data_IF_213578710436
#
_entry.id   IF_213578710436
#
_cell.length_a   1.000
_cell.length_b   1.000
_cell.length_c   1.000
_cell.angle_alpha   90.00
_cell.angle_beta   90.00
_cell.angle_gamma   90.00
#
_symmetry.space_group_name_H-M   'P 1'
#
loop_
_entity.id
_entity.type
_entity.pdbx_description
1 polymer ?
#
# COMPACT_ATOMS: atom_id res chain seq x y z
N UNK A 1 13.96 -22.57 -75.68
CA UNK A 1 14.64 -22.79 -74.36
C UNK A 1 13.76 -21.57 -73.49
N UNK A 2 12.90 -21.50 -73.08
CA UNK A 2 12.59 -22.11 -71.79
C UNK A 2 13.38 -21.08 -70.72
N UNK A 3 12.23 -19.83 -70.66
CA UNK A 3 11.58 -19.21 -69.59
C UNK A 3 11.30 -19.87 -68.28
N UNK A 4 11.46 -18.61 -67.60
CA UNK A 4 11.41 -17.85 -66.43
C UNK A 4 10.84 -18.98 -65.44
N UNK A 5 12.23 -19.09 -64.49
CA UNK A 5 11.63 -20.14 -62.91
C UNK A 5 12.92 -19.29 -62.32
N UNK A 6 12.12 -18.28 -61.16
CA UNK A 6 12.61 -18.45 -60.01
C UNK A 6 12.43 -16.88 -59.21
N UNK A 7 11.05 -16.25 -60.15
CA UNK A 7 10.36 -15.12 -59.51
C UNK A 7 9.40 -15.23 -58.44
N UNK A 8 9.30 -16.73 -58.39
CA UNK A 8 7.88 -16.94 -57.96
C UNK A 8 7.83 -17.68 -56.16
N UNK A 9 9.12 -17.90 -56.34
CA UNK A 9 9.27 -18.84 -54.84
C UNK A 9 9.56 -17.56 -53.56
N UNK A 10 10.47 -16.93 -53.77
CA UNK A 10 10.79 -15.53 -52.69
C UNK A 10 9.73 -14.67 -52.39
N UNK A 11 9.22 -14.52 -52.99
CA UNK A 11 7.51 -13.51 -53.03
C UNK A 11 6.65 -14.09 -51.64
N UNK A 12 6.51 -15.24 -52.05
CA UNK A 12 5.62 -16.46 -51.58
C UNK A 12 6.00 -16.28 -49.99
N UNK A 13 7.15 -16.48 -49.53
CA UNK A 13 7.75 -16.97 -48.66
C UNK A 13 7.79 -15.50 -47.66
N UNK A 14 7.83 -14.53 -48.15
CA UNK A 14 7.92 -13.07 -47.49
C UNK A 14 6.87 -13.20 -47.26
N UNK A 15 5.63 -13.27 -47.71
CA UNK A 15 4.32 -13.15 -47.64
C UNK A 15 3.82 -13.74 -45.81
N UNK A 16 4.55 -15.21 -46.90
CA UNK A 16 4.18 -15.99 -45.06
C UNK A 16 4.70 -15.51 -44.29
N UNK A 17 5.79 -14.97 -43.79
CA UNK A 17 6.53 -14.38 -42.85
C UNK A 17 6.14 -12.94 -42.18
N UNK A 18 5.48 -12.11 -42.87
CA UNK A 18 4.51 -11.16 -42.61
C UNK A 18 3.40 -11.54 -42.01
N UNK A 19 2.70 -12.61 -42.30
CA UNK A 19 1.74 -13.07 -41.53
C UNK A 19 1.47 -13.66 -40.05
N UNK A 20 3.00 -14.30 -39.69
CA UNK A 20 3.60 -14.46 -38.52
C UNK A 20 3.13 -13.41 -37.42
N UNK A 21 3.75 -12.46 -37.93
CA UNK A 21 4.31 -10.91 -37.60
C UNK A 21 3.04 -9.94 -36.89
N UNK A 22 2.11 -10.09 -37.09
CA UNK A 22 0.58 -10.12 -36.77
C UNK A 22 0.14 -10.50 -35.86
N UNK A 23 1.17 -11.16 -34.90
CA UNK A 23 0.49 -11.86 -33.29
C UNK A 23 1.53 -10.66 -32.63
N UNK A 24 1.99 -9.29 -32.79
CA UNK A 24 2.01 -8.59 -31.86
C UNK A 24 0.69 -8.47 -30.55
N UNK A 25 1.26 -9.19 -29.58
CA UNK A 25 0.19 -8.77 -28.30
C UNK A 25 -0.29 -7.54 -28.36
N UNK A 26 -1.25 -7.33 -28.50
CA UNK A 26 -1.92 -5.79 -27.37
C UNK A 26 -2.19 -7.05 -26.72
N UNK A 27 -0.96 -6.93 -25.64
CA UNK A 27 -1.35 -7.17 -24.48
C UNK A 27 -2.10 -6.58 -23.51
N UNK A 28 -3.42 -5.72 -23.65
CA UNK A 28 -4.74 -5.43 -23.25
C UNK A 28 -3.64 -4.78 -21.62
N UNK A 29 -3.12 -4.09 -21.34
CA UNK A 29 -2.11 -3.77 -20.10
C UNK A 29 -3.77 -3.92 -18.94
N UNK A 30 -3.76 -4.81 -18.20
CA UNK A 30 -4.65 -5.00 -17.74
C UNK A 30 -4.81 -3.35 -16.66
N UNK A 31 -5.90 -2.64 -16.85
CA UNK A 31 -6.29 -1.56 -16.05
C UNK A 31 -5.62 -1.92 -14.44
N UNK A 32 -4.51 -0.97 -14.16
CA UNK A 32 -4.21 -0.72 -12.61
C UNK A 32 -4.18 0.57 -11.79
N UNK A 33 -4.95 0.22 -10.61
CA UNK A 33 -5.43 1.12 -9.89
C UNK A 33 -4.20 1.25 -9.12
N UNK A 34 -3.79 2.47 -8.78
CA UNK A 34 -2.62 2.36 -7.57
C UNK A 34 -3.03 3.19 -7.19
N UNK A 35 -2.50 2.16 -5.53
CA UNK A 35 -3.58 2.49 -3.96
C UNK A 35 -2.22 3.55 -3.54
N UNK A 36 -2.12 4.63 -2.78
CA UNK A 36 -0.92 5.50 -2.51
C UNK A 36 -1.38 5.17 -0.59
N UNK A 37 -2.42 4.76 -0.05
CA UNK A 37 -3.08 5.08 1.11
C UNK A 37 -3.47 3.59 0.92
N UNK A 38 -3.45 2.68 2.43
CA UNK A 38 -4.43 2.08 2.39
C UNK A 38 -5.35 2.03 4.00
N UNK A 39 -6.15 1.86 4.49
CA UNK A 39 -7.00 2.42 5.14
C UNK A 39 -7.58 0.60 5.88
N UNK A 40 -7.70 1.16 7.12
CA UNK A 40 -7.72 -0.55 7.41
C UNK A 40 -8.90 -0.36 8.78
N UNK A 41 -10.31 -0.49 8.84
CA UNK A 41 -10.89 -0.68 9.12
C UNK A 41 -10.89 -2.28 10.32
N UNK A 42 -11.72 -2.09 11.45
CA UNK A 42 -11.91 -3.34 12.30
C UNK A 42 -12.20 -4.21 11.86
N UNK A 43 -11.44 -5.27 12.03
CA UNK A 43 -11.77 -6.63 11.26
C UNK A 43 -10.62 -7.53 10.60
N UNK A 44 -10.63 -8.23 9.70
CA UNK A 44 -10.02 -9.34 9.41
C UNK A 44 -8.99 -7.88 8.18
N UNK A 45 -7.55 -8.09 8.25
CA UNK A 45 -7.12 -7.29 6.75
C UNK A 45 -6.89 -8.09 5.44
N UNK A 46 -6.89 -9.64 5.76
CA UNK A 46 -6.53 -10.49 4.38
C UNK A 46 -7.78 -10.10 3.88
N UNK A 47 -8.87 -10.35 4.80
CA UNK A 47 -10.40 -10.45 4.20
C UNK A 47 -10.86 -9.08 3.29
N UNK A 48 -10.66 -7.92 4.14
CA UNK A 48 -10.10 -7.32 3.74
C UNK A 48 -10.06 -6.51 2.26
N UNK A 49 -8.80 -7.10 2.05
CA UNK A 49 -7.81 -6.54 0.59
C UNK A 49 -8.39 -7.52 -0.19
N UNK A 50 -8.71 -8.52 0.22
CA UNK A 50 -9.55 -9.63 -0.81
C UNK A 50 -10.94 -9.27 -1.57
N UNK A 51 -12.03 -8.59 -0.43
CA UNK A 51 -13.03 -8.09 -0.99
C UNK A 51 -12.43 -7.18 -2.10
N UNK A 52 -11.84 -5.91 -1.34
CA UNK A 52 -11.65 -4.56 -2.26
C UNK A 52 -10.71 -5.20 -3.61
N UNK A 53 -9.72 -6.31 -3.87
CA UNK A 53 -9.38 -6.50 -5.29
C UNK A 53 -11.17 -7.38 -5.94
N UNK A 54 -11.97 -7.89 -5.12
CA UNK A 54 -12.88 -8.73 -6.02
C UNK A 54 -14.48 -7.70 -6.31
N UNK A 55 -14.37 -6.51 -5.35
CA UNK A 55 -15.37 -4.98 -5.13
C UNK A 55 -14.69 -3.75 -6.68
N UNK A 56 -13.59 -4.47 -7.22
CA UNK A 56 -12.66 -3.23 -7.95
C UNK A 56 -13.13 -4.09 -9.47
N UNK A 57 -12.77 -2.86 -9.99
CA UNK A 57 -13.25 -2.93 -11.69
C UNK A 57 -12.26 -2.97 -12.51
N UNK A 58 -11.11 -2.90 -11.90
CA UNK A 58 -9.25 -3.01 -11.57
C UNK A 58 -8.73 -3.48 -10.99
N UNK A 59 -7.22 -3.83 -11.08
CA UNK A 59 -6.04 -4.76 -10.41
C UNK A 59 -5.74 -3.43 -9.72
N UNK A 60 -5.64 -3.56 -7.94
CA UNK A 60 -5.56 -2.64 -7.42
C UNK A 60 -3.99 -3.42 -7.12
N UNK A 61 -3.00 -2.13 -7.33
CA UNK A 61 -1.69 -2.15 -7.25
C UNK A 61 -0.95 -1.16 -6.43
N UNK A 62 -0.72 -2.02 -5.18
CA UNK A 62 -0.40 -1.58 -3.50
C UNK A 62 1.53 -1.35 -4.02
N UNK A 63 1.93 -1.43 -4.95
CA UNK A 63 3.51 -1.10 -4.69
C UNK A 63 3.89 0.31 -4.65
N UNK A 64 2.98 1.25 -4.54
CA UNK A 64 2.96 2.56 -4.68
C UNK A 64 2.62 2.92 -3.22
N UNK A 65 2.22 2.39 -2.43
CA UNK A 65 1.23 2.60 -1.27
C UNK A 65 2.49 3.63 -0.30
N UNK A 66 2.38 4.53 0.29
CA UNK A 66 3.36 5.25 1.61
C UNK A 66 2.74 5.49 2.37
N UNK A 67 1.04 5.06 2.78
CA UNK A 67 0.57 4.77 4.09
C UNK A 67 -0.66 4.12 4.34
N UNK A 68 -0.36 3.84 5.46
CA UNK A 68 -1.33 3.01 6.15
C UNK A 68 -1.91 3.54 6.88
N UNK A 69 -3.50 3.53 7.21
CA UNK A 69 -4.34 4.08 8.25
C UNK A 69 -5.20 3.37 9.01
N UNK A 70 -4.67 3.19 9.97
CA UNK A 70 -5.70 2.13 10.84
C UNK A 70 -6.49 2.88 11.63
N UNK A 71 -7.82 2.07 11.75
CA UNK A 71 -9.02 2.76 13.04
C UNK A 71 -8.76 2.71 13.93
N UNK A 72 -8.95 3.88 14.93
CA UNK A 72 -8.66 4.32 16.15
C UNK A 72 -9.06 3.14 17.45
N UNK A 73 -9.99 2.13 17.09
CA UNK A 73 -10.89 0.83 17.88
C UNK A 73 -9.52 -0.04 17.48
N UNK A 74 -9.28 -0.69 16.44
CA UNK A 74 -8.21 -1.44 15.90
C UNK A 74 -7.28 -0.97 16.44
N UNK A 75 -6.35 0.17 16.96
CA UNK A 75 -4.88 0.14 17.45
C UNK A 75 -5.06 -0.12 18.91
N UNK A 76 -5.96 -0.38 19.33
CA UNK A 76 -6.56 -0.63 20.92
C UNK A 76 -6.49 -1.97 21.23
N UNK A 77 -6.79 -3.06 19.53
CA UNK A 77 -7.00 -4.38 19.91
C UNK A 77 -5.89 -5.21 19.79
N UNK A 78 -5.24 -5.65 20.30
CA UNK A 78 -3.60 -6.11 19.95
C UNK A 78 -4.06 -7.17 19.19
N UNK A 79 -4.81 -8.57 19.08
CA UNK A 79 -4.98 -9.19 18.16
C UNK A 79 -5.33 -8.91 16.52
N UNK A 80 -6.42 -7.45 16.47
CA UNK A 80 -6.33 -6.87 15.53
C UNK A 80 -5.33 -6.63 14.79
N UNK A 81 -4.50 -5.94 15.98
CA UNK A 81 -3.15 -5.25 15.57
C UNK A 81 -2.19 -6.10 14.73
N UNK A 82 -2.11 -7.33 15.50
CA UNK A 82 -1.23 -8.60 15.26
C UNK A 82 -1.84 -9.10 13.56
N UNK A 83 -2.95 -9.11 13.46
CA UNK A 83 -3.41 -9.39 11.75
C UNK A 83 -3.21 -8.36 11.16
N UNK A 84 -2.98 -7.54 11.05
CA UNK A 84 -2.62 -6.30 10.27
C UNK A 84 -1.16 -6.15 9.93
N UNK A 85 -0.45 -6.68 11.02
CA UNK A 85 0.98 -6.57 10.78
C UNK A 85 1.42 -7.78 10.42
N UNK A 86 0.99 -8.70 10.86
CA UNK A 86 1.21 -10.20 10.02
C UNK A 86 0.69 -9.99 8.27
N UNK A 87 -0.08 -9.53 8.18
CA UNK A 87 -0.52 -9.99 6.91
C UNK A 87 -0.14 -8.25 5.95
N UNK A 88 0.25 -7.71 6.46
CA UNK A 88 1.04 -6.11 5.96
C UNK A 88 2.44 -6.84 5.38
N UNK A 89 3.23 -7.06 6.37
CA UNK A 89 4.50 -7.76 6.78
C UNK A 89 4.70 -9.53 5.55
N UNK A 90 3.69 -10.22 5.97
CA UNK A 90 3.85 -11.16 4.62
C UNK A 90 3.88 -10.66 3.18
N UNK A 91 3.93 -9.86 3.12
CA UNK A 91 3.27 -9.53 1.39
C UNK A 91 4.35 -8.42 1.04
N UNK A 92 5.12 -8.66 -0.15
CA UNK A 92 6.30 -8.27 -0.83
C UNK A 92 5.93 -6.93 -1.50
N UNK A 93 4.52 -7.01 -1.64
CA UNK A 93 4.49 -5.30 -2.42
C UNK A 93 4.34 -3.82 -1.15
N UNK A 94 4.23 -4.13 0.12
CA UNK A 94 4.06 -2.89 1.13
C UNK A 94 5.56 -3.49 1.80
N UNK A 95 6.17 -2.00 2.21
CA UNK A 95 7.36 -1.53 2.25
C UNK A 95 7.18 -1.38 3.99
N UNK A 96 8.41 -1.72 4.28
CA UNK A 96 8.53 -1.63 6.26
C UNK A 96 8.65 -0.01 6.28
N UNK A 97 8.84 0.84 5.21
CA UNK A 97 8.99 2.27 5.91
C UNK A 97 7.38 2.61 5.47
N UNK A 98 6.66 2.13 5.24
CA UNK A 98 5.05 2.66 5.27
C UNK A 98 4.87 3.40 6.08
N UNK A 99 4.11 4.87 6.30
CA UNK A 99 3.40 5.80 7.00
C UNK A 99 2.32 5.13 7.81
N UNK A 100 2.32 5.12 8.73
CA UNK A 100 1.78 4.63 9.98
C UNK A 100 0.63 5.58 10.69
N UNK A 101 -0.27 5.76 10.36
CA UNK A 101 -1.62 6.74 10.60
C UNK A 101 -2.72 6.14 11.88
N UNK A 102 -2.94 7.14 12.77
CA UNK A 102 -4.69 6.05 12.97
C UNK A 102 -5.88 7.71 12.78
N UNK A 103 -6.98 7.04 12.77
CA UNK A 103 -8.21 8.02 12.42
C UNK A 103 -9.41 6.88 12.83
N UNK A 104 -10.37 7.97 13.01
CA UNK A 104 -11.72 7.51 13.30
C UNK A 104 -12.57 6.70 12.23
N UNK A 105 -13.63 6.42 12.03
CA UNK A 105 -14.00 5.99 10.70
C UNK A 105 -14.94 6.93 9.34
N UNK A 106 -15.26 8.36 10.28
CA UNK A 106 -14.87 9.41 9.21
C UNK A 106 -13.81 9.33 8.50
N UNK A 107 -12.56 9.69 8.87
CA UNK A 107 -11.26 9.81 8.72
C UNK A 107 -10.96 9.01 7.45
N UNK A 108 -11.11 7.26 7.79
CA UNK A 108 -10.51 6.24 7.07
C UNK A 108 -12.02 6.47 5.49
N UNK A 109 -13.11 6.66 5.86
CA UNK A 109 -14.00 7.13 4.53
C UNK A 109 -12.97 8.15 3.69
N UNK A 110 -12.78 9.38 4.24
CA UNK A 110 -12.68 10.36 3.52
C UNK A 110 -10.87 10.06 2.75
N UNK A 111 -10.28 9.18 3.41
CA UNK A 111 -8.89 8.67 3.24
C UNK A 111 -9.30 7.82 1.67
N UNK A 112 -9.92 6.61 1.74
CA UNK A 112 -10.51 5.40 0.76
C UNK A 112 -10.77 6.59 -0.21
N UNK A 113 -11.95 7.83 -0.16
CA UNK A 113 -12.06 8.30 -1.48
C UNK A 113 -10.84 8.76 -2.07
N UNK A 114 -9.88 9.60 -0.93
CA UNK A 114 -8.65 9.88 -1.72
C UNK A 114 -7.43 9.04 -2.00
N UNK A 115 -7.77 7.66 -2.30
CA UNK A 115 -6.41 6.74 -1.65
C UNK A 115 -5.68 6.44 -2.67
N UNK A 116 -5.79 7.19 -4.15
CA UNK A 116 -4.46 7.44 -4.94
C UNK A 116 -3.47 8.47 -4.84
N UNK A 117 -3.86 9.65 -4.33
CA UNK A 117 -2.81 10.64 -3.62
C UNK A 117 -2.42 10.84 -2.42
N UNK A 118 -3.56 10.56 -1.28
CA UNK A 118 -3.64 11.15 0.15
C UNK A 118 -2.16 10.25 0.82
N UNK A 119 -1.71 9.26 0.25
CA UNK A 119 -0.05 8.79 0.78
C UNK A 119 1.06 9.25 0.11
N UNK A 120 0.96 10.11 -0.88
CA UNK A 120 2.06 11.17 -1.47
C UNK A 120 2.06 12.09 -0.59
N UNK A 121 0.72 12.90 -0.41
CA UNK A 121 0.59 13.95 0.58
C UNK A 121 1.16 13.80 2.00
N UNK A 122 0.71 12.52 2.38
CA UNK A 122 1.40 12.34 3.86
C UNK A 122 2.39 12.18 4.03
N UNK A 123 3.18 11.94 2.74
CA UNK A 123 4.77 11.66 2.49
C UNK A 123 5.51 13.06 2.27
N UNK A 124 4.96 13.67 1.62
CA UNK A 124 5.31 15.30 0.88
C UNK A 124 5.08 16.28 2.54
N UNK A 125 3.82 15.94 3.53
CA UNK A 125 3.74 16.35 4.41
C UNK A 125 5.36 16.64 5.30
N UNK A 126 5.69 15.11 5.97
CA UNK A 126 6.71 14.88 6.68
C UNK A 126 7.87 15.17 5.98
N UNK A 127 8.05 14.94 4.82
CA UNK A 127 9.41 15.39 4.14
C UNK A 127 9.48 17.26 4.08
N UNK A 128 8.45 18.01 4.18
CA UNK A 128 8.79 19.53 3.81
C UNK A 128 8.80 19.79 5.40
N UNK A 129 8.33 18.93 6.75
CA UNK A 129 8.41 19.46 7.86
C UNK A 129 9.59 19.23 8.90
N UNK A 130 9.95 17.87 8.44
CA UNK A 130 11.56 17.42 8.95
C UNK A 130 12.77 18.32 8.72
N UNK A 131 12.34 19.26 7.58
CA UNK A 131 13.46 20.17 7.29
C UNK A 131 13.86 21.16 8.06
N UNK A 132 13.53 21.53 9.16
CA UNK A 132 13.83 22.44 10.22
C UNK A 132 13.74 21.77 11.60
N UNK A 133 14.66 22.10 12.29
CA UNK A 133 15.30 21.04 13.34
C UNK A 133 14.29 21.74 14.94
N UNK A 134 13.39 22.90 14.66
CA UNK A 134 12.95 23.36 15.65
C UNK A 134 11.08 23.38 15.70
N UNK A 135 10.34 22.60 15.99
CA UNK A 135 9.40 22.86 16.60
C UNK A 135 8.85 21.30 16.79
N UNK A 136 8.06 21.38 17.86
CA UNK A 136 7.13 20.24 18.84
C UNK A 136 6.75 19.19 17.73
N UNK A 137 7.09 18.84 16.59
CA UNK A 137 6.57 17.86 15.22
C UNK A 137 6.62 16.81 15.55
N UNK A 138 4.94 16.63 14.44
CA UNK A 138 4.95 15.07 15.11
C UNK A 138 5.97 14.41 14.26
N UNK A 139 6.96 13.02 15.34
CA UNK A 139 7.25 12.14 14.46
C UNK A 139 6.74 11.51 13.78
N UNK A 140 7.02 10.94 12.31
CA UNK A 140 6.39 10.24 11.60
C UNK A 140 6.41 8.83 11.87
N UNK A 141 5.51 7.98 12.25
CA UNK A 141 5.88 6.38 12.80
C UNK A 141 5.81 5.53 11.69
N UNK A 142 6.46 4.70 11.14
CA UNK A 142 6.38 3.09 10.30
C UNK A 142 5.55 2.16 10.71
N UNK A 143 5.75 1.28 9.74
CA UNK A 143 5.12 -0.19 9.74
C UNK A 143 6.52 -0.84 10.12
N UNK A 144 7.56 -0.84 10.08
CA UNK A 144 8.66 -0.90 10.99
C UNK A 144 8.89 -0.38 12.66
N UNK A 145 8.41 0.64 13.19
CA UNK A 145 8.36 1.01 14.24
C UNK A 145 7.22 0.69 15.08
N UNK A 146 6.26 0.08 14.62
CA UNK A 146 4.97 -0.31 14.96
C UNK A 146 4.94 -1.58 15.05
N UNK A 147 6.46 -2.37 13.99
CA UNK A 147 6.39 -3.64 14.11
C UNK A 147 7.44 -4.06 15.45
N UNK A 148 8.82 -3.44 15.69
CA UNK A 148 9.33 -3.06 16.73
C UNK A 148 8.95 -2.84 17.57
N UNK A 149 7.76 -2.11 17.88
CA UNK A 149 7.54 -1.65 19.18
C UNK A 149 6.38 -2.55 19.86
N UNK A 150 6.33 -3.03 18.75
CA UNK A 150 4.59 -4.65 19.15
C UNK A 150 5.43 -5.43 19.47
N UNK A 151 6.73 -5.82 18.85
CA UNK A 151 7.45 -7.00 19.63
C UNK A 151 8.95 -7.25 20.63
N UNK A 152 9.19 -5.49 20.05
CA UNK A 152 9.76 -5.38 21.48
C UNK A 152 9.58 -5.17 22.73
N UNK A 153 10.33 -4.35 23.53
CA UNK A 153 9.80 -4.34 25.16
C UNK A 153 9.27 -2.67 24.99
N UNK A 154 8.64 -1.79 23.99
CA UNK A 154 8.63 -0.87 24.13
C UNK A 154 7.36 -0.64 24.57
N UNK A 155 6.65 0.28 25.64
CA UNK A 155 5.67 0.72 27.08
C UNK A 155 4.77 1.07 25.92
N UNK A 156 5.01 2.43 25.40
CA UNK A 156 3.90 3.32 24.66
C UNK A 156 4.63 3.23 22.94
N UNK A 157 3.52 3.50 22.68
CA UNK A 157 4.38 4.19 20.91
C UNK A 157 3.21 4.99 20.93
N UNK A 158 3.45 6.38 20.06
CA UNK A 158 2.45 7.68 19.93
C UNK A 158 2.23 8.08 18.06
N UNK A 159 1.17 6.78 18.00
CA UNK A 159 0.35 7.15 16.53
C UNK A 159 0.30 8.42 16.24
N UNK A 160 0.75 9.07 15.11
CA UNK A 160 -0.06 10.33 14.90
C UNK A 160 -1.32 10.31 14.23
N UNK A 161 -2.58 10.94 14.50
CA UNK A 161 -3.88 11.05 14.45
C UNK A 161 -3.94 11.65 13.11
N UNK A 162 -4.82 10.99 12.22
CA UNK A 162 -5.76 12.12 11.15
C UNK A 162 -6.21 12.97 11.13
N UNK A 163 -6.68 14.46 11.23
CA UNK A 163 -7.92 15.21 11.06
C UNK A 163 -8.04 15.99 10.11
N UNK A 164 -9.13 16.15 9.67
CA UNK A 164 -9.57 16.80 8.42
C UNK A 164 -9.64 18.08 8.08
N UNK A 165 -8.88 18.61 7.87
CA UNK A 165 -8.59 20.51 7.65
C UNK A 165 -8.87 20.72 6.32
N UNK A 166 -9.70 21.66 6.10
CA UNK A 166 -9.67 22.27 4.79
C UNK A 166 -9.32 21.49 3.35
N UNK A 167 -10.65 20.37 3.55
CA UNK A 167 -10.09 19.25 2.09
C UNK A 167 -9.05 18.32 2.28
N UNK A 168 -8.53 18.62 3.64
CA UNK A 168 -7.02 17.59 3.62
C UNK A 168 -7.03 16.68 5.00
N UNK A 169 -6.69 15.73 4.80
CA UNK A 169 -6.21 14.88 5.69
C UNK A 169 -4.49 15.11 6.07
N UNK A 170 -4.75 15.86 7.37
CA UNK A 170 -3.20 15.91 7.93
C UNK A 170 -2.91 15.50 9.70
N UNK A 171 -1.68 14.86 9.67
CA UNK A 171 -1.46 14.35 11.17
C UNK A 171 -1.27 15.26 11.68
N UNK A 172 -2.70 15.46 13.12
CA UNK A 172 -2.53 16.38 13.67
C UNK A 172 -3.25 15.92 15.56
N UNK A 173 -2.04 16.02 15.95
CA UNK A 173 -1.89 15.15 17.45
C UNK A 173 -1.36 13.88 17.65
N UNK A 174 -1.73 12.94 18.78
CA UNK A 174 -1.24 11.67 18.86
C UNK A 174 -1.83 10.71 20.00
N UNK A 175 -2.41 9.42 19.28
CA UNK A 175 -2.95 8.44 20.53
C UNK A 175 -1.79 7.64 20.70
N UNK A 176 -2.02 7.52 22.12
CA UNK A 176 -0.37 6.69 22.61
C UNK A 176 -1.40 5.29 23.16
N UNK A 177 -0.53 4.61 22.36
CA UNK A 177 -1.03 3.23 22.26
C UNK A 177 0.07 2.24 23.42
N UNK A 178 -0.74 1.23 24.22
CA UNK A 178 -0.01 0.67 25.32
C UNK A 178 0.17 -1.01 24.78
N UNK A 179 2.04 -1.07 25.11
CA UNK A 179 2.02 -3.03 24.76
C UNK A 179 1.27 -3.50 25.75
N UNK A 180 0.41 -4.65 25.15
CA UNK A 180 0.33 -5.34 26.19
C UNK A 180 0.81 -6.25 26.01
N UNK A 181 1.72 -6.52 27.29
CA UNK A 181 2.84 -7.20 27.45
C UNK A 181 2.77 -8.79 26.97
N UNK A 182 3.61 -9.19 26.43
CA UNK A 182 4.13 -10.61 26.29
C UNK A 182 2.94 -11.12 24.41
N UNK A 183 3.93 -10.79 23.47
CA UNK A 183 4.35 -12.27 22.44
C UNK A 183 5.14 -13.02 23.22
N UNK A 184 4.47 -14.62 23.71
CA UNK A 184 5.53 -15.39 24.10
C UNK A 184 6.05 -15.74 22.57
N UNK A 185 7.33 -15.78 23.10
CA UNK A 185 8.76 -15.95 22.14
C UNK A 185 8.65 -17.28 21.63
N UNK A 186 7.82 -17.10 20.71
CA UNK A 186 8.03 -18.80 19.53
C UNK A 186 9.17 -19.35 20.20
N UNK A 187 10.09 -19.90 20.69
CA UNK A 187 11.29 -20.88 20.27
C UNK A 187 11.21 -20.95 19.38
N UNK A 188 11.76 -20.73 18.03
CA UNK A 188 12.25 -21.24 16.77
C UNK A 188 13.45 -22.01 16.86
N UNK A 189 12.74 -23.51 17.73
CA UNK A 189 14.05 -24.80 17.37
C UNK A 189 14.16 -25.30 15.36
#
# INVERSE_FOLDING_TARGET
MNDRRHLGAAGFVACWILLTLSGCSAQELEARDFVSVLTVPDGDTESLLAERQRTSTCTLDYSHTKAVILDTTLTQNPEQLDNVLETLLSRPEFAWNLLVFTGDEETLRRADEKKEKLGLELAAYYKNHTAGEESGELVPVTLLDLWNWRTGSGEELSLPVLSWQEDNLIPEGVLIIKSPCSFPKRDLQ
#
